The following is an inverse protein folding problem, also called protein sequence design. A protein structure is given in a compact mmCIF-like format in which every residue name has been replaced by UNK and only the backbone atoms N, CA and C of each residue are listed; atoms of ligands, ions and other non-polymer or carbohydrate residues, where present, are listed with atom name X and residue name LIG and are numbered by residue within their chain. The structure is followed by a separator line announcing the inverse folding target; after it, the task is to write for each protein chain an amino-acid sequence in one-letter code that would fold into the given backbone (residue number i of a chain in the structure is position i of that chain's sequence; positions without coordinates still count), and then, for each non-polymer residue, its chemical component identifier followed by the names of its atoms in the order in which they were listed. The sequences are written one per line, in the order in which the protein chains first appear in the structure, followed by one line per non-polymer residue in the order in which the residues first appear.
data_IF_661239700883
#
_entry.id   IF_661239700883
#
_cell.length_a   1.000
_cell.length_b   1.000
_cell.length_c   1.000
_cell.angle_alpha   90.00
_cell.angle_beta   90.00
_cell.angle_gamma   90.00
#
_symmetry.space_group_name_H-M   'P 1'
#
loop_
_entity.id
_entity.type
_entity.pdbx_description
1 polymer ?
#
# COMPACT_ATOMS: atom_id res chain seq x y z
N UNK A 1 -37.89 31.16 13.53
CA UNK A 1 -36.95 30.66 12.50
C UNK A 1 -35.59 31.22 11.82
N UNK A 2 -34.02 31.01 11.94
CA UNK A 2 -33.48 31.19 11.19
C UNK A 2 -33.33 31.08 9.91
N UNK A 3 -33.15 32.16 9.16
CA UNK A 3 -33.23 32.44 7.77
C UNK A 3 -31.85 32.32 7.04
N UNK A 4 -31.64 31.89 5.61
CA UNK A 4 -30.07 31.29 4.88
C UNK A 4 -28.91 32.55 5.39
N UNK A 5 -29.69 34.07 5.08
CA UNK A 5 -28.94 35.16 5.12
C UNK A 5 -28.41 35.29 6.84
N UNK A 6 -29.33 35.18 7.56
CA UNK A 6 -29.04 35.07 9.14
C UNK A 6 -28.09 33.96 9.18
N UNK A 7 -28.32 33.03 8.50
CA UNK A 7 -27.03 31.58 9.26
C UNK A 7 -25.88 32.05 8.38
N UNK A 8 -25.81 32.20 7.42
CA UNK A 8 -24.58 32.99 6.96
C UNK A 8 -23.81 33.71 7.21
N UNK A 9 -24.38 35.14 8.18
CA UNK A 9 -24.09 36.33 8.19
C UNK A 9 -23.38 35.56 9.73
N UNK A 10 -23.96 34.30 10.57
CA UNK A 10 -23.67 34.12 11.65
C UNK A 10 -22.73 33.16 11.78
N UNK A 11 -22.71 32.21 11.07
CA UNK A 11 -21.57 31.45 10.49
C UNK A 11 -19.91 32.05 10.43
N UNK A 12 -20.07 33.42 9.10
CA UNK A 12 -18.81 34.09 8.76
C UNK A 12 -18.46 34.74 9.95
N UNK A 13 -19.28 35.64 10.60
CA UNK A 13 -18.88 36.48 12.12
C UNK A 13 -18.32 35.61 13.34
N UNK A 14 -18.63 34.34 13.38
CA UNK A 14 -18.07 33.24 14.15
C UNK A 14 -16.81 32.86 13.04
N UNK A 15 -16.02 31.97 12.17
CA UNK A 15 -15.47 31.94 11.57
C UNK A 15 -14.00 33.44 11.44
N UNK A 16 -14.52 34.56 11.07
CA UNK A 16 -14.12 35.61 11.23
C UNK A 16 -13.07 35.71 12.66
N UNK A 17 -13.62 35.81 13.74
CA UNK A 17 -12.95 35.96 14.81
C UNK A 17 -12.61 34.86 15.40
N UNK A 18 -12.58 33.82 14.63
CA UNK A 18 -11.69 32.25 15.31
C UNK A 18 -11.51 31.21 14.35
N UNK A 19 -9.95 31.21 14.14
CA UNK A 19 -9.17 30.62 13.14
C UNK A 19 -10.02 29.35 13.33
N UNK A 20 -10.25 28.69 14.58
CA UNK A 20 -10.20 27.11 15.01
C UNK A 20 -11.44 26.71 14.46
N UNK A 21 -12.48 27.76 14.41
CA UNK A 21 -14.26 27.66 13.55
C UNK A 21 -13.63 27.51 12.28
N UNK A 22 -13.02 28.40 11.85
CA UNK A 22 -12.84 27.98 10.52
C UNK A 22 -11.72 26.97 10.05
N UNK A 23 -11.39 26.18 10.37
CA UNK A 23 -10.78 24.76 10.52
C UNK A 23 -11.68 23.92 10.59
N UNK A 24 -12.33 23.84 11.47
CA UNK A 24 -13.92 22.99 12.08
C UNK A 24 -14.69 23.24 10.68
N UNK A 25 -15.09 24.40 10.28
CA UNK A 25 -16.28 24.55 9.32
C UNK A 25 -15.62 23.77 8.66
N UNK A 26 -14.67 24.16 7.87
CA UNK A 26 -13.75 23.91 6.65
C UNK A 26 -13.78 22.32 6.62
N UNK A 27 -13.09 21.49 8.16
CA UNK A 27 -13.31 19.99 7.27
C UNK A 27 -14.45 19.48 7.35
N UNK A 28 -15.74 20.41 8.23
CA UNK A 28 -17.11 19.46 8.06
C UNK A 28 -17.53 19.82 6.49
N UNK A 29 -17.16 20.52 6.13
CA UNK A 29 -17.35 20.83 4.43
C UNK A 29 -16.77 19.58 3.65
N UNK A 30 -15.16 19.47 3.90
CA UNK A 30 -14.43 18.74 2.92
C UNK A 30 -14.60 17.19 3.57
N UNK A 31 -15.28 16.99 4.79
CA UNK A 31 -15.51 15.38 4.98
C UNK A 31 -16.75 14.58 4.13
N UNK A 32 -17.35 15.53 4.04
CA UNK A 32 -18.64 15.20 3.42
C UNK A 32 -19.24 14.09 4.10
N UNK A 33 -20.22 14.48 4.84
CA UNK A 33 -20.86 13.53 6.13
C UNK A 33 -19.72 12.27 6.70
N UNK A 34 -18.71 12.54 7.00
CA UNK A 34 -17.63 11.41 7.57
C UNK A 34 -17.16 12.20 8.99
N UNK A 35 -17.60 13.72 8.93
CA UNK A 35 -17.43 14.46 10.18
C UNK A 35 -17.54 13.98 11.40
N UNK A 36 -17.43 12.33 11.79
CA UNK A 36 -17.69 12.35 13.23
C UNK A 36 -16.82 12.91 14.05
N UNK A 37 -16.49 13.00 15.53
CA UNK A 37 -16.04 13.70 16.30
C UNK A 37 -14.56 13.23 16.55
N UNK A 38 -14.52 11.86 15.66
CA UNK A 38 -12.89 11.41 16.23
C UNK A 38 -12.27 11.61 14.55
N UNK A 39 -12.98 11.92 13.40
CA UNK A 39 -12.46 12.18 12.56
C UNK A 39 -12.41 14.42 12.49
N UNK A 40 -12.91 14.37 12.90
CA UNK A 40 -12.65 16.31 13.04
C UNK A 40 -11.35 16.39 13.72
N UNK A 41 -11.48 15.76 15.44
CA UNK A 41 -10.78 15.86 16.31
C UNK A 41 -9.34 15.64 15.69
N UNK A 42 -8.87 14.37 14.83
CA UNK A 42 -7.41 14.20 14.26
C UNK A 42 -6.87 14.91 12.92
N UNK A 43 -8.03 15.05 12.24
CA UNK A 43 -7.48 16.05 11.03
C UNK A 43 -7.23 17.54 11.60
N UNK A 44 -7.97 18.13 12.63
CA UNK A 44 -7.82 19.15 12.91
C UNK A 44 -6.23 19.39 14.52
N UNK A 45 -5.88 18.05 14.43
CA UNK A 45 -4.85 17.91 15.36
C UNK A 45 -3.64 18.03 14.10
N UNK A 46 -3.80 17.09 13.24
CA UNK A 46 -2.55 17.89 12.51
C UNK A 46 -2.48 18.77 11.41
N UNK A 47 -3.95 19.06 11.04
CA UNK A 47 -3.78 20.64 10.52
C UNK A 47 -3.11 21.59 11.32
N UNK A 48 -3.16 21.55 12.43
CA UNK A 48 -2.79 22.56 13.62
C UNK A 48 -1.53 22.25 14.35
N UNK A 49 -0.73 20.86 14.13
CA UNK A 49 0.41 20.59 14.66
C UNK A 49 0.24 20.66 15.73
N UNK A 50 -0.81 20.19 16.60
CA UNK A 50 -1.03 20.45 17.77
C UNK A 50 -0.14 18.77 18.34
N UNK A 51 0.76 19.02 19.72
CA UNK A 51 1.63 17.58 19.91
C UNK A 51 0.71 17.35 21.33
N UNK A 52 -0.46 17.64 21.60
CA UNK A 52 -1.36 16.91 22.55
C UNK A 52 -2.76 16.43 22.44
N UNK A 53 -2.83 15.35 21.86
CA UNK A 53 -4.23 14.81 21.29
C UNK A 53 -5.27 14.82 22.05
N UNK A 54 -5.35 15.19 23.23
CA UNK A 54 -6.13 15.19 24.42
C UNK A 54 -6.80 16.16 24.10
N UNK A 55 -6.38 17.65 24.53
CA UNK A 55 -6.45 18.80 24.23
C UNK A 55 -6.92 19.44 22.96
N UNK A 56 -6.57 18.58 21.88
CA UNK A 56 -7.12 18.99 20.35
C UNK A 56 -8.30 18.21 20.26
N UNK A 57 -8.53 17.06 20.62
CA UNK A 57 -10.03 16.38 20.80
C UNK A 57 -11.31 17.61 21.96
N UNK A 58 -10.24 17.72 23.01
CA UNK A 58 -10.97 19.10 23.51
C UNK A 58 -11.87 20.42 23.30
N UNK A 59 -10.69 20.89 22.85
CA UNK A 59 -10.90 21.66 21.85
C UNK A 59 -11.90 21.57 20.70
N UNK A 60 -11.48 20.48 19.97
CA UNK A 60 -12.14 20.20 18.70
C UNK A 60 -13.79 20.36 19.22
N UNK A 61 -14.48 19.13 20.51
CA UNK A 61 -15.72 18.97 20.97
C UNK A 61 -16.68 20.07 21.79
N UNK A 62 -15.02 21.46 22.02
CA UNK A 62 -16.16 22.39 22.23
C UNK A 62 -16.30 23.00 21.42
N UNK A 63 -15.68 23.73 19.95
CA UNK A 63 -16.01 24.10 19.16
C UNK A 63 -17.48 23.47 18.52
N UNK A 64 -17.28 22.60 17.90
CA UNK A 64 -18.39 21.73 17.33
C UNK A 64 -19.74 21.94 18.10
N UNK A 65 -19.46 21.78 19.79
CA UNK A 65 -20.93 22.05 20.48
C UNK A 65 -20.80 23.33 20.28
N UNK A 66 -20.41 24.08 20.32
CA UNK A 66 -20.95 25.63 20.26
C UNK A 66 -21.73 25.96 19.20
N UNK A 67 -20.99 25.52 18.15
CA UNK A 67 -21.77 25.07 16.37
C UNK A 67 -23.15 24.92 16.68
N UNK A 68 -23.37 23.45 17.18
CA UNK A 68 -24.46 22.72 17.03
C UNK A 68 -25.52 23.95 18.19
N UNK A 69 -25.05 24.58 19.22
CA UNK A 69 -25.89 25.51 20.05
C UNK A 69 -26.90 26.38 19.49
N UNK A 70 -26.04 26.63 18.48
CA UNK A 70 -25.82 27.61 17.89
C UNK A 70 -26.73 27.27 16.69
N UNK A 71 -27.45 26.40 16.38
CA UNK A 71 -27.69 25.79 15.37
C UNK A 71 -27.18 26.36 14.08
N UNK A 72 -25.75 26.08 13.85
CA UNK A 72 -24.82 26.04 12.35
C UNK A 72 -24.72 24.23 11.97
N UNK A 73 -24.75 23.18 12.80
CA UNK A 73 -24.43 22.03 12.92
C UNK A 73 -25.68 21.28 13.69
N UNK A 74 -25.73 20.36 12.96
CA UNK A 74 -26.74 19.12 13.14
C UNK A 74 -25.85 17.82 13.09
N UNK A 75 -26.47 16.77 14.58
CA UNK A 75 -26.05 15.78 14.91
C UNK A 75 -26.78 14.43 13.67
N UNK A 76 -26.21 14.04 12.99
CA UNK A 76 -26.92 12.86 12.13
C UNK A 76 -26.89 11.42 12.61
N UNK A 77 -27.27 10.84 11.66
CA UNK A 77 -27.61 9.28 12.40
C UNK A 77 -26.24 8.31 12.83
N UNK A 78 -25.19 8.47 12.24
CA UNK A 78 -23.81 7.78 12.11
C UNK A 78 -23.13 8.77 13.26
N UNK A 79 -23.62 9.42 14.20
CA UNK A 79 -22.30 11.23 15.03
C UNK A 79 -22.05 11.63 14.10
N UNK A 80 -22.30 11.86 12.48
CA UNK A 80 -21.67 13.16 11.88
C UNK A 80 -22.03 13.84 11.73
N UNK A 81 -21.20 15.24 11.66
CA UNK A 81 -21.52 16.33 11.86
C UNK A 81 -21.94 17.29 10.61
N UNK A 82 -23.50 17.68 10.57
CA UNK A 82 -23.50 17.95 8.80
C UNK A 82 -24.48 19.51 8.86
N UNK A 83 -24.58 20.31 8.28
CA UNK A 83 -25.23 21.59 7.96
C UNK A 83 -26.32 20.98 8.21
N UNK A 84 -27.14 21.96 8.78
CA UNK A 84 -29.19 21.70 8.93
C UNK A 84 -29.41 21.97 7.33
N UNK A 85 -30.76 20.97 7.18
CA UNK A 85 -31.32 21.06 5.98
C UNK A 85 -31.63 22.23 5.71
N UNK A 86 -31.78 23.24 4.41
CA UNK A 86 -32.02 23.91 3.58
C UNK A 86 -31.17 24.93 3.46
N UNK A 87 -29.95 25.24 4.34
CA UNK A 87 -29.11 25.79 4.81
C UNK A 87 -27.17 25.54 3.82
N UNK A 88 -27.54 24.63 3.08
CA UNK A 88 -26.65 23.86 1.80
C UNK A 88 -25.73 24.87 1.61
N UNK A 89 -26.16 25.66 0.46
CA UNK A 89 -25.63 26.78 -0.38
C UNK A 89 -25.23 27.79 0.86
N UNK A 90 -25.68 28.45 1.52
CA UNK A 90 -24.98 29.21 2.64
C UNK A 90 -24.27 28.37 3.15
N UNK A 91 -23.91 27.29 3.51
CA UNK A 91 -22.73 26.62 4.51
C UNK A 91 -22.11 26.26 3.75
N UNK A 92 -21.92 26.03 2.18
CA UNK A 92 -20.93 26.20 1.00
C UNK A 92 -20.22 27.32 0.96
N UNK A 93 -21.09 28.48 0.72
CA UNK A 93 -20.58 30.00 0.03
C UNK A 93 -19.17 30.17 1.65
N UNK A 94 -19.69 29.78 2.42
CA UNK A 94 -18.87 30.36 3.85
C UNK A 94 -17.52 29.66 4.42
N UNK A 95 -18.33 27.90 4.29
CA UNK A 95 -17.11 26.78 4.03
C UNK A 95 -16.11 27.12 3.10
N UNK A 96 -16.08 27.04 2.00
CA UNK A 96 -15.44 26.98 0.86
C UNK A 96 -14.39 28.28 0.59
N UNK A 97 -14.74 28.91 1.79
CA UNK A 97 -13.55 30.40 1.64
C UNK A 97 -11.97 30.20 2.55
N UNK A 98 -13.13 29.09 3.25
CA UNK A 98 -11.87 28.85 4.41
C UNK A 98 -10.76 27.19 3.87
N UNK A 99 -11.72 26.99 2.95
CA UNK A 99 -10.82 25.37 2.45
C UNK A 99 -9.40 25.94 1.79
N UNK A 100 -8.10 25.20 2.17
CA UNK A 100 -7.16 25.41 2.12
C UNK A 100 -6.59 24.49 0.62
N UNK A 101 -5.50 25.23 -0.31
CA UNK A 101 -6.00 23.96 -1.41
C UNK A 101 -4.49 22.83 -1.00
N UNK A 102 -5.22 21.49 -1.73
CA UNK A 102 -4.09 20.63 -0.92
C UNK A 102 -2.80 20.78 -1.38
N UNK A 103 -1.65 20.77 -0.47
CA UNK A 103 -0.34 20.36 -1.52
C UNK A 103 -0.57 19.43 -2.38
N UNK A 104 0.46 19.72 -3.45
CA UNK A 104 0.46 18.93 -5.00
C UNK A 104 1.15 17.47 -4.74
N UNK A 105 0.01 16.33 -4.95
CA UNK A 105 0.76 15.23 -4.56
C UNK A 105 1.83 14.85 -5.21
N UNK A 106 2.06 15.28 -6.95
CA UNK A 106 3.79 15.04 -7.23
C UNK A 106 4.52 15.82 -6.67
N UNK A 107 4.84 17.15 -5.86
CA UNK A 107 5.62 17.81 -5.35
C UNK A 107 6.08 16.88 -3.46
N UNK A 108 4.40 16.40 -2.83
CA UNK A 108 4.91 15.48 -1.94
C UNK A 108 5.78 14.23 -2.40
N UNK A 109 4.99 13.60 -3.64
CA UNK A 109 6.27 12.26 -3.89
C UNK A 109 7.90 12.93 -4.22
N UNK A 110 7.94 13.67 -5.14
CA UNK A 110 9.35 14.09 -5.44
C UNK A 110 10.00 14.55 -4.06
N UNK A 111 9.59 15.26 -2.82
CA UNK A 111 10.02 15.60 -1.62
C UNK A 111 9.88 14.16 -0.90
N UNK A 112 9.51 13.27 -1.01
CA UNK A 112 9.95 11.78 -0.54
C UNK A 112 10.75 11.19 -1.06
N UNK A 113 10.75 11.54 -2.28
CA UNK A 113 12.13 10.44 -3.46
C UNK A 113 13.08 11.44 -2.59
N UNK A 114 13.20 12.99 -2.72
CA UNK A 114 14.49 13.43 -2.91
C UNK A 114 15.17 13.45 -1.07
N UNK A 115 14.47 13.41 -0.52
CA UNK A 115 14.52 13.00 1.62
C UNK A 115 14.89 11.49 1.51
N UNK A 116 14.74 10.58 1.05
CA UNK A 116 14.91 8.98 1.01
C UNK A 116 13.58 8.72 1.88
N UNK A 117 12.66 9.14 2.37
CA UNK A 117 11.46 9.43 2.97
C UNK A 117 10.85 7.74 2.45
N UNK A 118 11.40 6.38 2.43
CA UNK A 118 10.87 5.09 2.22
C UNK A 118 9.27 5.06 2.67
N UNK A 119 9.56 5.22 4.13
CA UNK A 119 8.10 4.96 4.83
C UNK A 119 7.06 5.69 4.45
N UNK A 120 7.38 7.33 4.07
CA UNK A 120 6.07 7.93 3.16
C UNK A 120 5.47 7.27 1.70
N UNK A 121 6.81 7.24 1.13
CA UNK A 121 6.60 6.43 -0.42
C UNK A 121 5.92 5.14 -0.16
N UNK A 122 5.79 4.47 0.58
CA UNK A 122 5.24 3.38 1.12
C UNK A 122 3.99 3.47 1.35
N UNK A 123 3.76 4.24 2.19
CA UNK A 123 2.16 4.88 2.16
C UNK A 123 1.19 5.23 1.55
N UNK A 124 1.92 6.33 0.38
CA UNK A 124 1.72 6.56 -0.45
C UNK A 124 1.06 5.38 -1.41
N UNK A 125 2.08 4.49 -1.78
CA UNK A 125 2.16 3.47 -2.78
C UNK A 125 1.11 2.28 -2.21
N UNK A 126 0.49 2.40 -0.70
CA UNK A 126 -0.72 1.68 -0.24
C UNK A 126 -1.57 2.09 -0.49
N UNK A 127 -1.56 3.19 -0.26
CA UNK A 127 -3.30 4.06 -0.24
C UNK A 127 -3.33 4.05 -1.30
N UNK A 128 -2.88 4.24 -2.68
CA UNK A 128 -3.05 4.31 -4.30
C UNK A 128 -3.71 2.94 -4.85
N UNK A 129 -2.89 1.66 -3.83
CA UNK A 129 -3.02 0.32 -4.58
C UNK A 129 -4.42 -0.60 -3.47
N UNK A 130 -4.83 0.22 -2.30
CA UNK A 130 -5.54 -0.37 -1.15
C UNK A 130 -7.15 -0.22 -1.81
N UNK A 131 -8.18 -0.93 -1.86
CA UNK A 131 -9.60 -0.57 -1.54
C UNK A 131 -10.06 0.01 -0.74
N UNK A 132 -10.87 0.74 0.01
CA UNK A 132 -11.34 1.32 1.09
C UNK A 132 -11.54 0.36 1.94
N UNK A 133 -12.43 -1.13 1.56
CA UNK A 133 -12.84 -2.45 2.42
C UNK A 133 -11.98 -3.57 1.69
N UNK A 134 -11.42 -4.35 2.32
CA UNK A 134 -10.97 -5.77 2.04
C UNK A 134 -11.09 -7.17 3.06
N UNK A 135 -11.56 -8.13 2.56
CA UNK A 135 -11.45 -9.19 3.92
C UNK A 135 -11.80 -8.92 5.02
N UNK A 136 -12.98 -7.79 5.31
CA UNK A 136 -13.72 -7.51 6.38
C UNK A 136 -12.93 -6.51 7.36
N UNK A 137 -11.77 -6.07 6.64
CA UNK A 137 -10.68 -5.14 7.22
C UNK A 137 -11.05 -3.71 6.39
N UNK A 138 -11.15 -2.66 7.24
CA UNK A 138 -10.73 -1.30 6.67
C UNK A 138 -9.68 -0.80 6.31
N UNK A 139 -9.53 -0.49 5.22
CA UNK A 139 -8.35 0.64 4.02
C UNK A 139 -7.06 1.01 5.02
N UNK A 140 -7.89 1.84 6.13
CA UNK A 140 -7.41 2.38 7.31
C UNK A 140 -6.76 1.02 8.39
N UNK A 141 -7.16 0.41 8.83
CA UNK A 141 -6.80 -0.88 9.47
C UNK A 141 -5.48 -1.32 8.90
N UNK A 142 -5.59 -1.89 7.44
CA UNK A 142 -4.88 -2.41 7.02
C UNK A 142 -3.79 -1.34 6.67
N UNK A 143 -3.79 -0.18 6.46
CA UNK A 143 -2.70 0.57 6.57
C UNK A 143 -1.94 1.05 7.41
N UNK A 144 -2.34 1.26 9.05
CA UNK A 144 -1.77 1.39 9.92
C UNK A 144 -0.98 -0.13 10.57
N UNK A 145 -1.41 -1.27 9.86
CA UNK A 145 -0.90 -2.53 10.33
C UNK A 145 0.32 -2.64 9.54
N UNK A 146 0.31 -2.23 8.22
CA UNK A 146 0.77 -2.45 6.83
C UNK A 146 2.40 -1.60 7.81
N UNK A 147 2.29 -0.50 7.55
CA UNK A 147 3.52 0.45 7.47
C UNK A 147 4.00 0.44 9.34
N UNK A 148 2.87 -0.19 10.44
CA UNK A 148 3.80 -0.36 11.46
C UNK A 148 4.47 -1.38 12.21
N UNK A 149 4.06 -2.77 11.03
CA UNK A 149 5.06 -3.56 10.95
C UNK A 149 6.13 -3.86 10.17
N UNK A 150 6.26 -3.13 9.01
CA UNK A 150 7.39 -2.50 8.49
C UNK A 150 8.46 -1.82 8.71
N UNK A 151 7.72 -0.80 9.24
CA UNK A 151 8.62 0.41 9.96
C UNK A 151 8.34 0.53 11.40
N UNK A 152 7.46 1.02 12.28
CA UNK A 152 6.83 0.94 13.61
C UNK A 152 5.41 1.92 13.74
N UNK A 153 4.27 1.53 14.83
CA UNK A 153 3.35 2.45 15.40
C UNK A 153 4.03 3.82 15.26
N UNK A 154 4.77 4.32 15.55
CA UNK A 154 5.32 5.50 15.49
C UNK A 154 5.27 6.46 14.29
N UNK A 155 6.45 5.72 13.76
CA UNK A 155 6.71 6.37 12.37
C UNK A 155 4.93 6.03 11.54
N UNK A 156 4.11 5.10 11.51
CA UNK A 156 2.81 5.67 10.96
C UNK A 156 1.86 6.79 11.36
N UNK A 157 2.51 6.93 12.81
CA UNK A 157 1.66 8.08 13.28
C UNK A 157 2.26 9.07 12.66
N UNK A 158 3.63 9.52 12.66
CA UNK A 158 4.16 10.52 12.00
C UNK A 158 3.63 10.64 10.70
N UNK A 159 3.32 9.50 9.79
CA UNK A 159 3.68 9.86 8.21
C UNK A 159 1.89 10.17 8.19
N UNK A 160 0.92 9.69 9.12
CA UNK A 160 -0.53 10.25 9.34
C UNK A 160 -0.52 11.51 9.44
N UNK A 161 0.14 12.04 10.12
CA UNK A 161 0.21 13.59 10.56
C UNK A 161 0.37 14.21 9.75
N UNK A 162 1.40 14.06 9.01
CA UNK A 162 2.17 14.72 8.20
C UNK A 162 1.33 14.88 7.03
N UNK A 163 1.00 13.93 6.20
CA UNK A 163 -0.08 13.44 5.46
C UNK A 163 -1.50 14.49 5.74
N UNK A 164 -1.70 14.10 6.46
CA UNK A 164 -2.80 15.03 6.92
C UNK A 164 -2.96 16.73 6.83
N UNK A 165 -1.44 16.86 8.06
CA UNK A 165 -1.21 18.70 7.91
C UNK A 165 -0.71 19.34 6.93
N UNK A 166 -0.28 18.56 5.80
CA UNK A 166 0.65 19.19 4.55
C UNK A 166 -1.21 18.65 3.30
N UNK A 167 -2.54 18.60 3.70
CA UNK A 167 -3.17 18.57 3.27
C UNK A 167 -3.05 17.52 2.41
N UNK A 168 -2.39 16.10 2.23
CA UNK A 168 -2.30 15.50 1.11
C UNK A 168 -3.28 14.19 1.33
N UNK A 169 -3.68 13.93 2.38
CA UNK A 169 -5.11 12.93 2.55
C UNK A 169 -5.92 13.56 3.98
N UNK A 170 -7.32 13.30 3.93
CA UNK A 170 -8.37 13.43 5.38
C UNK A 170 -8.66 11.90 5.96
N UNK A 171 -8.15 12.03 7.50
CA UNK A 171 -8.53 10.68 7.95
C UNK A 171 -10.29 10.76 7.79
N UNK A 172 -11.38 9.56 7.34
CA UNK A 172 -12.40 9.85 7.36
C UNK A 172 -12.51 8.23 8.39
N UNK A 173 -13.94 8.69 9.38
CA UNK A 173 -14.31 7.53 9.87
C UNK A 173 -16.07 7.83 9.98
N UNK A 174 -16.41 6.45 9.56
CA UNK A 174 -18.30 6.68 9.85
C UNK A 174 -18.58 5.32 10.51
N UNK A 175 -19.31 5.23 11.13
CA UNK A 175 -19.52 3.69 11.60
C UNK A 175 -18.62 2.47 11.75
N UNK A 176 -18.21 1.94 10.83
CA UNK A 176 -17.57 0.66 10.39
C UNK A 176 -16.23 0.94 9.14
N UNK A 177 -16.83 2.40 8.83
CA UNK A 177 -15.64 2.27 8.03
C UNK A 177 -14.81 3.89 7.99
N UNK A 178 -13.66 3.12 7.80
CA UNK A 178 -12.11 3.93 8.41
C UNK A 178 -11.50 3.84 7.43
N UNK A 179 -10.85 4.50 6.56
CA UNK A 179 -9.80 5.38 5.84
C UNK A 179 -9.23 6.41 5.73
N UNK A 180 -8.18 6.30 5.43
CA UNK A 180 -7.57 7.55 3.99
C UNK A 180 -7.71 8.19 3.34
N UNK A 181 -8.41 9.24 2.51
CA UNK A 181 -8.56 9.55 1.67
C UNK A 181 -7.96 10.57 0.96
N UNK A 182 -7.21 9.99 -0.04
CA UNK A 182 -6.43 11.49 -0.97
C UNK A 182 -7.26 12.70 -1.06
N UNK A 183 -6.93 13.98 -1.15
CA UNK A 183 -7.61 15.10 -1.59
C UNK A 183 -7.59 15.32 -3.14
N UNK A 184 -6.92 14.74 -4.12
CA UNK A 184 -6.53 15.05 -5.23
C UNK A 184 -7.44 14.18 -6.59
N UNK A 185 -7.59 15.07 -7.65
CA UNK A 185 -8.64 14.20 -8.82
C UNK A 185 -7.57 12.93 -9.38
N UNK A 186 -8.77 12.27 -9.67
CA UNK A 186 -7.98 10.94 -10.43
C UNK A 186 -6.82 11.07 -11.09
N UNK A 187 -6.52 12.13 -12.05
CA UNK A 187 -5.64 12.55 -12.50
C UNK A 187 -4.22 12.44 -12.22
N UNK A 188 -4.38 12.98 -11.07
CA UNK A 188 -2.86 13.45 -10.39
C UNK A 188 -2.87 12.49 -9.80
N UNK A 189 -3.47 11.46 -8.99
CA UNK A 189 -3.20 10.16 -8.50
C UNK A 189 -2.55 9.36 -9.61
N UNK A 190 -3.60 9.36 -10.64
CA UNK A 190 -2.57 8.36 -11.88
C UNK A 190 -1.44 8.72 -12.02
N UNK A 191 -0.94 10.72 -12.75
CA UNK A 191 0.56 11.03 -12.79
C UNK A 191 1.33 10.20 -11.76
N UNK A 192 0.86 10.06 -10.34
CA UNK A 192 1.74 9.70 -9.37
C UNK A 192 2.00 8.38 -9.14
N UNK A 193 0.98 7.50 -9.62
CA UNK A 193 1.07 6.24 -9.68
C UNK A 193 2.00 5.86 -10.88
N UNK A 194 1.96 6.49 -11.97
CA UNK A 194 2.88 6.20 -13.17
C UNK A 194 4.40 6.79 -12.49
N UNK A 195 4.92 8.02 -12.01
CA UNK A 195 6.10 8.49 -11.12
C UNK A 195 6.72 7.19 -9.82
N UNK A 196 5.74 6.63 -9.70
CA UNK A 196 5.87 5.34 -8.44
C UNK A 196 6.47 4.62 -9.20
N UNK A 197 6.05 3.92 -10.27
CA UNK A 197 6.26 2.81 -11.17
C UNK A 197 7.80 2.90 -11.48
N UNK A 198 7.90 4.21 -12.58
CA UNK A 198 9.12 4.60 -12.92
C UNK A 198 10.24 4.97 -11.82
N UNK A 199 9.62 5.27 -10.26
CA UNK A 199 10.93 5.56 -9.58
C UNK A 199 10.85 3.83 -8.94
N UNK A 200 10.34 2.83 -8.36
CA UNK A 200 10.32 1.43 -8.49
C UNK A 200 11.36 0.60 -9.12
N UNK A 201 11.19 0.87 -10.59
CA UNK A 201 12.21 -0.15 -11.49
C UNK A 201 13.38 0.73 -11.32
N UNK A 202 13.60 1.65 -11.31
CA UNK A 202 14.85 2.62 -10.92
C UNK A 202 15.85 2.13 -9.66
N UNK A 203 14.71 2.13 -8.29
CA UNK A 203 15.02 1.58 -7.18
C UNK A 203 15.31 0.29 -7.20
N UNK A 204 15.21 -0.52 -7.61
CA UNK A 204 15.24 -2.08 -7.24
C UNK A 204 16.12 -2.69 -8.88
N UNK A 205 16.59 -1.84 -9.70
CA UNK A 205 17.45 -2.01 -11.24
C UNK A 205 18.65 -2.99 -10.55
N UNK A 206 19.18 -2.41 -9.91
CA UNK A 206 20.91 -2.70 -9.30
C UNK A 206 20.37 -3.99 -8.56
N UNK A 207 19.80 -4.25 -7.61
CA UNK A 207 19.08 -5.76 -7.21
C UNK A 207 18.36 -6.46 -8.50
N UNK A 208 17.53 -6.12 -9.38
CA UNK A 208 17.17 -6.72 -9.98
C UNK A 208 18.87 -7.18 -11.36
N UNK A 209 19.69 -6.34 -11.60
CA UNK A 209 20.37 -6.64 -12.43
C UNK A 209 21.73 -7.82 -11.96
N UNK A 210 21.77 -7.72 -10.70
CA UNK A 210 22.63 -8.51 -9.83
C UNK A 210 22.01 -9.96 -9.86
N UNK A 211 20.33 -9.88 -9.81
CA UNK A 211 19.77 -10.88 -9.90
C UNK A 211 19.38 -12.12 -11.28
N UNK A 212 19.24 -10.96 -12.18
CA UNK A 212 19.62 -11.66 -13.79
C UNK A 212 20.65 -12.24 -13.77
N UNK A 213 22.13 -11.43 -13.64
CA UNK A 213 23.51 -12.14 -13.87
C UNK A 213 23.57 -13.82 -13.12
N UNK A 214 23.35 -13.90 -12.00
CA UNK A 214 23.03 -14.67 -11.03
C UNK A 214 21.94 -16.17 -11.63
N UNK A 215 20.85 -15.87 -11.86
CA UNK A 215 19.73 -16.61 -12.78
C UNK A 215 20.19 -16.96 -14.14
N UNK A 216 20.86 -16.02 -14.75
CA UNK A 216 21.90 -16.43 -15.98
C UNK A 216 23.09 -17.55 -15.90
N UNK A 217 23.89 -17.34 -14.91
CA UNK A 217 25.01 -18.00 -14.66
C UNK A 217 24.14 -20.04 -13.87
N UNK A 218 22.99 -19.41 -13.42
CA UNK A 218 22.34 -20.69 -13.02
C UNK A 218 21.81 -20.93 -14.22
N UNK A 219 21.10 -20.79 -15.18
CA UNK A 219 20.68 -21.16 -16.12
C UNK A 219 21.65 -21.90 -17.47
N UNK A 220 22.61 -21.11 -17.71
CA UNK A 220 23.79 -21.66 -18.13
C UNK A 220 24.65 -23.02 -17.61
N UNK A 221 24.47 -23.08 -16.36
CA UNK A 221 25.20 -24.24 -15.43
C UNK A 221 24.05 -25.82 -16.00
N UNK A 222 22.61 -25.26 -15.60
CA UNK A 222 21.42 -26.27 -16.67
C UNK A 222 22.18 -26.56 -17.21
N UNK A 223 21.59 -25.72 -18.73
CA UNK A 223 21.72 -25.89 -19.88
C UNK A 223 22.51 -26.85 -20.19
N UNK A 224 24.17 -26.82 -19.62
CA UNK A 224 25.56 -27.69 -19.90
C UNK A 224 25.51 -29.34 -19.13
N UNK A 225 24.71 -29.21 -18.09
CA UNK A 225 24.55 -30.44 -17.47
C UNK A 225 23.57 -31.18 -18.40
N UNK A 226 22.65 -30.48 -18.85
CA UNK A 226 21.35 -31.17 -19.67
C UNK A 226 22.32 -31.79 -21.06
N UNK A 227 23.54 -31.03 -20.98
CA UNK A 227 24.16 -31.12 -22.69
C UNK A 227 24.61 -32.39 -22.27
N UNK A 228 25.50 -32.36 -21.46
CA UNK A 228 25.99 -33.42 -20.98
C UNK A 228 25.72 -35.00 -20.81
N UNK A 229 24.82 -34.84 -20.58
CA UNK A 229 23.43 -35.62 -20.31
C UNK A 229 22.66 -36.68 -21.07
N UNK A 230 21.80 -36.14 -21.90
CA UNK A 230 20.57 -35.86 -23.03
C UNK A 230 20.81 -35.37 -24.43
N UNK A 231 21.71 -34.41 -24.66
CA UNK A 231 20.86 -33.92 -26.17
C UNK A 231 21.25 -34.41 -26.95
N UNK A 232 21.82 -35.54 -27.34
CA UNK A 232 22.22 -36.48 -29.07
C UNK A 232 20.69 -37.31 -28.68
N UNK A 233 20.39 -37.83 -28.08
CA UNK A 233 19.65 -39.15 -27.89
C UNK A 233 17.93 -38.25 -27.25
N UNK A 234 17.73 -37.15 -26.79
CA UNK A 234 16.45 -36.33 -26.62
C UNK A 234 16.23 -35.56 -28.16
N UNK A 235 16.99 -34.82 -28.69
CA UNK A 235 16.81 -34.16 -29.71
C UNK A 235 16.24 -35.47 -30.93
N UNK A 236 17.34 -36.41 -31.15
CA UNK A 236 16.83 -37.50 -31.87
C UNK A 236 15.15 -38.23 -31.80
N UNK A 237 14.95 -38.01 -30.56
CA UNK A 237 13.68 -38.73 -30.51
C UNK A 237 12.29 -37.62 -30.47
N UNK A 238 13.09 -36.49 -30.07
CA UNK A 238 11.76 -35.69 -30.23
C UNK A 238 11.53 -34.82 -31.97
N UNK A 239 12.29 -35.11 -32.22
CA UNK A 239 12.67 -34.94 -34.07
C UNK A 239 13.10 -33.35 -34.28
N UNK A 240 13.74 -32.82 -33.25
CA UNK A 240 13.81 -31.71 -32.98
C UNK A 240 15.32 -30.99 -33.37
N UNK A 241 16.04 -29.57 -33.35
CA UNK A 241 17.10 -29.49 -33.65
C UNK A 241 17.69 -29.35 -31.99
N UNK A 242 19.22 -29.37 -31.71
CA UNK A 242 19.81 -29.51 -30.54
C UNK A 242 19.52 -27.21 -30.25
N UNK A 243 19.33 -26.56 -31.03
CA UNK A 243 19.17 -25.52 -30.49
C UNK A 243 17.64 -25.16 -30.03
N UNK A 244 16.56 -25.90 -31.10
CA UNK A 244 15.17 -25.68 -30.36
C UNK A 244 15.30 -26.38 -29.05
N UNK A 245 16.23 -27.46 -28.68
CA UNK A 245 16.24 -28.27 -27.36
C UNK A 245 16.57 -27.25 -26.54
N UNK A 246 17.63 -26.48 -26.44
CA UNK A 246 18.60 -25.58 -25.52
C UNK A 246 17.02 -24.86 -25.54
N UNK A 247 16.08 -24.30 -26.34
CA UNK A 247 14.94 -22.96 -25.86
C UNK A 247 14.06 -23.74 -25.07
N UNK A 248 14.52 -24.88 -24.90
CA UNK A 248 13.16 -25.89 -23.86
C UNK A 248 13.30 -25.97 -22.75
N UNK A 249 14.83 -26.34 -22.80
CA UNK A 249 15.57 -26.29 -21.31
C UNK A 249 15.29 -25.53 -20.38
N UNK A 250 15.38 -24.44 -20.34
CA UNK A 250 15.90 -23.40 -19.33
C UNK A 250 15.48 -22.07 -20.27
N UNK A 251 14.32 -21.33 -20.07
CA UNK A 251 14.05 -19.93 -19.93
C UNK A 251 13.80 -18.68 -18.97
N UNK A 252 14.12 -17.86 -19.21
CA UNK A 252 14.54 -16.95 -18.70
C UNK A 252 13.60 -15.25 -18.93
N UNK A 253 12.51 -14.56 -18.83
CA UNK A 253 12.02 -13.48 -19.47
C UNK A 253 12.67 -12.16 -19.09
N UNK A 254 13.29 -11.90 -18.72
CA UNK A 254 13.96 -10.82 -17.99
C UNK A 254 12.95 -9.97 -17.07
N UNK A 255 12.98 -8.87 -16.24
CA UNK A 255 12.84 -8.51 -15.50
C UNK A 255 12.00 -7.01 -16.20
N UNK A 256 10.74 -7.29 -15.94
CA UNK A 256 10.00 -6.26 -16.17
C UNK A 256 8.73 -5.98 -15.43
N UNK A 257 8.19 -4.23 -15.46
CA UNK A 257 7.39 -3.74 -14.22
C UNK A 257 5.75 -4.19 -14.24
N UNK A 258 5.16 -4.85 -13.48
CA UNK A 258 3.84 -4.59 -13.46
C UNK A 258 3.41 -3.70 -12.80
N UNK A 259 2.62 -2.80 -14.13
CA UNK A 259 1.99 -1.47 -13.32
C UNK A 259 0.75 -1.66 -12.38
N UNK A 260 0.56 -2.74 -11.93
CA UNK A 260 -1.17 -3.33 -11.45
C UNK A 260 -0.10 -3.14 -9.99
N UNK A 261 0.49 -4.26 -9.64
CA UNK A 261 0.82 -4.18 -8.05
C UNK A 261 2.12 -3.61 -7.84
N UNK A 262 2.89 -2.84 -8.97
CA UNK A 262 4.07 -2.06 -9.33
C UNK A 262 5.11 -2.97 -8.62
N UNK A 263 5.12 -4.26 -9.13
CA UNK A 263 6.31 -5.19 -9.18
C UNK A 263 7.64 -5.08 -9.95
N UNK A 264 8.62 -5.25 -10.05
CA UNK A 264 9.66 -6.09 -10.87
C UNK A 264 9.38 -7.28 -10.94
N UNK A 265 9.04 -7.66 -11.84
CA UNK A 265 8.75 -9.33 -11.97
C UNK A 265 9.06 -10.26 -13.59
N UNK A 266 9.49 -11.54 -12.86
CA UNK A 266 9.89 -12.27 -14.15
C UNK A 266 9.99 -13.67 -14.28
N UNK A 267 9.26 -14.50 -15.45
CA UNK A 267 9.21 -15.86 -15.19
C UNK A 267 10.50 -16.67 -15.32
N UNK A 268 10.73 -18.25 -14.72
CA UNK A 268 12.00 -18.65 -14.92
C UNK A 268 11.51 -19.65 -15.11
N UNK A 269 11.42 -20.55 -15.84
CA UNK A 269 11.35 -22.10 -16.27
C UNK A 269 12.22 -22.99 -16.47
N UNK A 270 12.59 -24.01 -15.73
CA UNK A 270 13.52 -25.36 -16.19
C UNK A 270 12.38 -26.45 -16.39
N UNK A 271 12.34 -26.75 -17.45
CA UNK A 271 11.88 -28.01 -18.95
C UNK A 271 10.20 -27.78 -18.51
N UNK A 272 9.36 -28.41 -17.17
CA UNK A 272 8.12 -28.08 -16.79
C UNK A 272 8.11 -27.62 -15.60
N UNK A 273 8.91 -27.24 -15.27
CA UNK A 273 8.82 -26.46 -13.72
C UNK A 273 8.91 -24.96 -14.16
N UNK A 274 7.84 -24.01 -13.46
CA UNK A 274 8.29 -22.48 -13.39
C UNK A 274 7.88 -21.86 -12.08
N UNK A 275 8.82 -20.48 -11.87
CA UNK A 275 8.53 -20.22 -10.69
C UNK A 275 8.56 -18.84 -11.54
N UNK A 276 7.46 -17.91 -10.88
CA UNK A 276 7.64 -16.00 -11.30
C UNK A 276 8.08 -15.70 -9.76
N UNK A 277 9.20 -14.61 -10.25
CA UNK A 277 10.17 -13.99 -9.08
C UNK A 277 9.60 -12.33 -9.38
N UNK A 278 9.41 -12.29 -8.01
CA UNK A 278 8.81 -10.58 -7.56
C UNK A 278 9.70 -10.04 -7.20
N UNK A 279 10.37 -9.03 -7.36
CA UNK A 279 11.28 -8.35 -6.58
C UNK A 279 10.71 -6.91 -6.11
N UNK A 280 11.20 -6.96 -4.49
CA UNK A 280 10.19 -5.77 -3.84
C UNK A 280 11.37 -5.16 -2.70
N UNK A 281 11.44 -4.31 -1.87
CA UNK A 281 12.05 -3.52 -1.40
C UNK A 281 11.51 -4.37 0.43
N UNK A 282 10.00 -4.16 0.47
CA UNK A 282 9.41 -4.68 1.35
C UNK A 282 7.85 -4.74 1.11
N UNK A 283 7.59 -6.48 1.37
CA UNK A 283 6.61 -6.89 0.97
C UNK A 283 5.44 -6.78 1.67
N UNK A 284 4.60 -6.39 1.78
CA UNK A 284 3.38 -5.94 2.69
C UNK A 284 2.78 -7.64 2.44
N UNK A 285 1.54 -7.65 3.58
CA UNK A 285 0.72 -8.41 3.36
C UNK A 285 -0.09 -8.65 2.43
N UNK A 286 -0.81 -7.24 2.36
CA UNK A 286 -1.53 -6.66 1.41
C UNK A 286 -1.40 -7.14 -0.07
N UNK A 287 0.21 -7.03 -0.29
CA UNK A 287 0.91 -7.37 -1.67
C UNK A 287 0.80 -8.67 -1.75
N UNK A 288 1.35 -9.60 -0.96
CA UNK A 288 1.07 -10.97 -1.18
C UNK A 288 -0.02 -12.01 -0.67
N UNK A 289 -1.16 -11.17 -0.01
CA UNK A 289 -2.40 -11.56 -0.15
C UNK A 289 -3.29 -11.14 -1.35
N UNK A 290 -3.11 -9.85 -2.08
CA UNK A 290 -3.66 -9.84 -3.39
C UNK A 290 -2.84 -10.58 -4.88
N UNK A 291 -1.64 -10.84 -4.43
CA UNK A 291 -0.77 -11.83 -5.96
C UNK A 291 -1.47 -13.10 -5.81
N UNK A 292 -2.60 -12.92 -6.39
CA UNK A 292 -3.34 -14.44 -6.59
C UNK A 292 -3.57 -14.39 -8.27
N UNK A 293 -3.10 -13.46 -9.05
CA UNK A 293 -3.17 -13.43 -10.58
C UNK A 293 -2.55 -14.20 -11.64
N UNK A 294 -1.38 -14.80 -10.54
CA UNK A 294 -0.47 -15.97 -11.05
C UNK A 294 -0.75 -17.17 -10.99
N UNK A 295 -1.14 -17.84 -12.22
CA UNK A 295 -1.16 -19.54 -11.51
C UNK A 295 0.15 -20.07 -11.13
N UNK A 296 1.29 -19.31 -11.78
CA UNK A 296 2.50 -20.54 -11.19
C UNK A 296 2.88 -20.42 -9.93
N UNK A 297 3.74 -21.36 -9.08
CA UNK A 297 4.25 -21.07 -7.81
C UNK A 297 5.62 -19.28 -7.88
N UNK A 298 5.13 -19.01 -6.85
CA UNK A 298 5.62 -16.89 -7.06
C UNK A 298 6.41 -17.45 -5.42
N UNK A 299 7.71 -16.92 -6.09
CA UNK A 299 8.83 -16.25 -5.40
C UNK A 299 9.01 -15.07 -5.13
N UNK A 300 8.66 -14.25 -3.93
CA UNK A 300 8.85 -13.23 -3.25
C UNK A 300 10.70 -12.90 -2.94
N UNK A 301 11.33 -11.83 -3.59
CA UNK A 301 12.32 -11.73 -2.75
C UNK A 301 12.24 -10.00 -2.44
N UNK A 302 12.60 -9.83 -0.78
CA UNK A 302 12.45 -8.71 -0.17
C UNK A 302 13.80 -8.56 0.42
N UNK A 303 14.03 -7.35 0.63
CA UNK A 303 15.62 -6.94 1.17
C UNK A 303 15.46 -7.13 2.39
N UNK A 304 14.30 -7.57 3.58
CA UNK A 304 14.59 -8.28 4.62
C UNK A 304 13.05 -8.72 4.67
N UNK A 305 13.13 -9.72 5.88
CA UNK A 305 12.56 -11.14 5.92
C UNK A 305 11.02 -10.49 6.61
N UNK A 306 9.86 -9.91 6.10
CA UNK A 306 8.76 -9.77 6.82
C UNK A 306 8.42 -10.42 8.15
N UNK A 307 8.32 -9.50 9.26
CA UNK A 307 7.26 -10.08 10.39
C UNK A 307 6.55 -10.88 10.48
N UNK A 308 5.70 -10.37 9.67
CA UNK A 308 4.37 -11.10 9.11
C UNK A 308 4.25 -13.04 8.99
N UNK A 309 5.46 -13.24 8.42
CA UNK A 309 6.28 -14.19 7.94
C UNK A 309 5.81 -15.28 9.23
N UNK A 310 6.20 -14.96 9.91
CA UNK A 310 5.92 -16.05 11.59
C UNK A 310 4.16 -16.00 11.49
N UNK A 311 3.44 -15.16 11.14
CA UNK A 311 1.74 -15.35 10.93
C UNK A 311 1.26 -15.81 9.81
N UNK A 312 1.93 -16.00 8.94
CA UNK A 312 1.55 -16.43 7.62
C UNK A 312 -0.15 -17.11 7.57
N UNK A 313 -0.14 -18.07 8.13
CA UNK A 313 -1.55 -19.15 8.15
C UNK A 313 -2.56 -17.61 8.78
N UNK A 314 -2.11 -16.82 9.58
CA UNK A 314 -2.84 -16.14 10.28
C UNK A 314 -3.34 -15.20 8.90
N UNK A 315 -2.19 -14.45 8.45
CA UNK A 315 -2.86 -13.36 6.82
C UNK A 315 -3.37 -14.56 5.78
N UNK A 316 -3.30 -15.81 6.10
CA UNK A 316 -4.34 -16.10 4.68
C UNK A 316 -5.43 -17.03 4.83
N UNK A 317 -5.43 -16.92 6.16
CA UNK A 317 -6.81 -17.79 7.16
C UNK A 317 -8.25 -17.50 6.18
N UNK A 318 -8.32 -16.42 5.41
CA UNK A 318 -9.62 -15.44 5.13
C UNK A 318 -9.19 -15.82 3.45
N UNK A 319 -8.03 -15.64 3.10
CA UNK A 319 -7.58 -15.85 1.26
C UNK A 319 -8.52 -16.71 0.76
N UNK A 320 -8.61 -16.09 -0.75
CA UNK A 320 -9.24 -17.18 -1.78
C UNK A 320 -8.20 -16.91 -2.81
N UNK A 321 -7.41 -17.87 -3.03
CA UNK A 321 -6.98 -19.20 -2.98
C UNK A 321 -6.32 -19.93 -1.43
N UNK A 322 -7.01 -20.36 -0.38
CA UNK A 322 -6.19 -20.58 0.38
C UNK A 322 -4.44 -20.91 0.79
N UNK A 323 -3.93 -20.12 1.39
CA UNK A 323 -2.02 -20.42 1.05
C UNK A 323 -1.64 -21.67 0.94
N UNK A 324 -2.32 -23.09 1.10
CA UNK A 324 -1.55 -24.45 0.49
C UNK A 324 -2.14 -24.11 -0.96
N UNK A 325 -2.39 -23.82 -0.91
CA UNK A 325 -3.09 -23.41 -2.84
C UNK A 325 -2.23 -22.27 -3.72
N UNK A 326 -1.84 -21.29 -3.26
CA UNK A 326 -0.91 -20.71 -3.83
C UNK A 326 0.74 -20.92 -4.07
N UNK A 327 1.13 -22.07 -3.45
CA UNK A 327 2.68 -21.81 -3.61
C UNK A 327 3.58 -20.65 -3.48
N UNK A 328 3.37 -20.46 -2.30
CA UNK A 328 4.61 -18.98 -2.09
C UNK A 328 5.74 -19.20 -1.35
N UNK A 329 7.29 -19.05 -1.65
CA UNK A 329 8.04 -18.66 -1.24
C UNK A 329 8.21 -17.02 -0.98
N UNK A 330 8.78 -17.05 0.00
CA UNK A 330 9.46 -15.49 0.44
C UNK A 330 11.01 -15.85 0.82
N UNK A 331 11.49 -14.57 -0.05
CA UNK A 331 13.81 -14.74 0.02
C UNK A 331 13.79 -13.28 1.04
N UNK A 332 14.58 -13.50 1.83
CA UNK A 332 15.35 -12.31 1.76
C UNK A 332 16.84 -11.98 1.56
N UNK A 333 17.18 -11.23 0.37
CA UNK A 333 18.11 -10.62 0.27
C UNK A 333 19.31 -10.41 1.17
N UNK A 334 18.88 -9.52 2.17
CA UNK A 334 20.14 -9.93 2.95
C UNK A 334 20.30 -10.40 4.20
N UNK A 335 19.42 -10.86 4.80
CA UNK A 335 18.85 -12.03 5.74
C UNK A 335 19.37 -13.31 5.54
N UNK A 336 19.37 -13.30 4.15
CA UNK A 336 19.91 -15.05 3.61
C UNK A 336 18.94 -16.00 4.86
N UNK A 337 17.69 -15.90 4.82
CA UNK A 337 16.31 -16.53 5.02
C UNK A 337 15.18 -16.84 3.70
N UNK A 338 15.05 -17.54 3.98
CA UNK A 338 13.52 -17.92 3.43
C UNK A 338 12.26 -18.71 3.94
N UNK A 339 11.25 -18.19 3.55
CA UNK A 339 9.73 -19.57 3.69
C UNK A 339 9.90 -19.79 2.63
N UNK A 340 8.62 -21.15 2.96
CA UNK A 340 8.33 -21.83 2.05
C UNK A 340 6.93 -22.72 2.54
N UNK A 341 6.07 -22.94 1.39
CA UNK A 341 4.63 -23.32 1.55
C UNK A 341 4.37 -24.74 1.06
N UNK A 342 5.45 -24.39 -0.60
CA UNK A 342 5.71 -25.53 -1.43
C UNK A 342 7.03 -26.16 -1.34
N UNK A 343 6.97 -27.44 -2.07
CA UNK A 343 8.48 -27.63 -2.25
C UNK A 343 8.52 -28.18 -3.97
N UNK A 344 9.91 -27.50 -4.76
CA UNK A 344 9.76 -27.79 -5.65
C UNK A 344 12.03 -28.19 -6.32
N UNK A 345 12.10 -28.50 -6.92
CA UNK A 345 13.43 -29.21 -7.25
C UNK A 345 14.68 -27.29 -7.46
N UNK A 346 13.24 -26.96 -8.59
CA UNK A 346 13.79 -25.78 -9.09
C UNK A 346 13.97 -24.41 -8.06
N UNK A 347 12.79 -24.09 -7.14
CA UNK A 347 12.92 -23.18 -5.94
C UNK A 347 13.76 -23.78 -4.82
N UNK A 348 14.52 -24.88 -4.81
CA UNK A 348 15.34 -25.17 -3.88
C UNK A 348 16.38 -24.86 -4.58
N UNK A 349 17.02 -24.92 -5.38
CA UNK A 349 18.03 -24.66 -6.55
C UNK A 349 18.37 -23.38 -6.72
N UNK A 350 17.30 -22.39 -6.76
CA UNK A 350 16.79 -21.40 -7.30
C UNK A 350 17.65 -20.54 -5.18
N UNK A 351 17.04 -21.50 -4.39
CA UNK A 351 16.76 -20.51 -2.90
C UNK A 351 18.68 -20.66 -2.47
N UNK A 352 19.22 -22.08 -2.79
CA UNK A 352 20.21 -22.25 -2.75
C UNK A 352 21.63 -21.43 -3.61
N UNK A 353 21.48 -21.91 -4.79
CA UNK A 353 22.41 -21.25 -5.64
C UNK A 353 22.38 -19.72 -6.27
N UNK A 354 21.43 -19.34 -6.00
CA UNK A 354 21.08 -17.93 -6.67
C UNK A 354 21.32 -16.73 -5.60
N UNK A 355 20.30 -17.47 -3.72
CA UNK A 355 19.75 -16.45 -3.35
C UNK A 355 20.73 -16.46 -2.07
N UNK A 356 22.05 -17.76 -1.81
CA UNK A 356 22.49 -17.95 -0.64
C UNK A 356 21.87 -18.15 0.35
N UNK A 357 20.70 -18.81 0.00
CA UNK A 357 19.87 -19.02 1.62
C UNK A 357 20.43 -20.12 2.81
N UNK A 358 20.45 -19.99 3.75
CA UNK A 358 21.48 -20.48 4.81
C UNK A 358 20.31 -20.96 5.58
N UNK A 359 19.05 -20.48 5.75
CA UNK A 359 17.79 -20.93 6.71
C UNK A 359 16.73 -20.84 5.78
N UNK A 360 16.05 -22.11 6.22
CA UNK A 360 14.39 -22.36 5.01
C UNK A 360 13.70 -22.61 6.34
N UNK A 361 12.48 -21.45 6.42
CA UNK A 361 11.45 -21.91 7.50
C UNK A 361 10.43 -22.67 6.48
N UNK A 362 10.07 -23.76 6.68
CA UNK A 362 9.03 -24.72 5.65
C UNK A 362 7.38 -24.07 6.61
N UNK A 363 6.49 -24.32 5.90
CA UNK A 363 5.37 -24.48 6.54
C UNK A 363 5.23 -25.95 7.35
N UNK A 364 5.32 -26.18 8.28
CA UNK A 364 5.07 -27.85 9.08
C UNK A 364 4.05 -28.35 8.69
N UNK A 365 4.07 -28.81 7.31
CA UNK A 365 3.15 -30.39 6.91
C UNK A 365 2.00 -30.86 8.02
N UNK A 366 1.80 -30.66 9.36
CA UNK A 366 1.18 -30.86 10.08
C UNK A 366 0.23 -30.27 10.39
N UNK A 367 -1.16 -30.10 9.56
CA UNK A 367 -2.17 -30.98 10.22
C UNK A 367 -3.56 -30.85 9.26
#
# INVERSE_FOLDING_TARGET
MMTPAEYRKMLSRMAANDERVRTIVALVHMLEGYSTIESLARNYNAIRRMNDESAADSECRAIVKELRKRGLLWRGFYDEFLCPEGFEDAFEDVASEFVSPPKQLSAFFEECVSKKDIASLKMLELMLKMPYEHAGMTQYEMLKTEISDMFSPDVFKSIEERMIGEGICFYMKKAKREFLSLRHEEEEKKRVRDALVDFREEYLRDLASSFEKRLSEFADEIKEDAKKMMVESLAVKLGVTPKTLDEFICQFSGFSMDDTMMFLTTSFSVMSEVIVIVLTDRLSRYDAYTWHTYPEPTLFIAEEMPSWVNEIESVFRNAYPPLKERKIAIASSKSKKAYANFESELLKDMLNSVMDVEEIVQMNKKQ
#
